data_IF_888110325062
#
_entry.id   IF_888110325062
#
_cell.length_a   1.000
_cell.length_b   1.000
_cell.length_c   1.000
_cell.angle_alpha   90.00
_cell.angle_beta   90.00
_cell.angle_gamma   90.00
#
_symmetry.space_group_name_H-M   'P 1'
#
loop_
_entity.id
_entity.type
_entity.pdbx_description
1 polymer ?
#
# COMPACT_ATOMS: atom_id res chain seq x y z
N UNK A 1 -11.53 -11.86 9.24
CA UNK A 1 -11.25 -12.22 7.79
C UNK A 1 -9.60 -11.46 7.99
N UNK A 2 -8.94 -12.44 6.59
CA UNK A 2 -7.82 -12.27 6.25
C UNK A 2 -7.81 -10.54 6.06
N UNK A 3 -8.23 -9.87 5.32
CA UNK A 3 -7.89 -8.70 5.11
C UNK A 3 -8.16 -7.63 6.08
N UNK A 4 -9.07 -8.01 7.30
CA UNK A 4 -8.80 -7.08 8.43
C UNK A 4 -7.70 -7.21 8.97
N UNK A 5 -7.11 -8.89 9.75
CA UNK A 5 -6.01 -9.20 9.93
C UNK A 5 -4.36 -8.89 9.49
N UNK A 6 -4.56 -8.43 8.20
CA UNK A 6 -3.69 -8.07 7.45
C UNK A 6 -3.67 -6.32 7.89
N UNK A 7 -4.57 -6.03 7.62
CA UNK A 7 -4.90 -4.22 7.87
C UNK A 7 -4.40 -3.86 9.20
N UNK A 8 -4.79 -4.47 9.92
CA UNK A 8 -3.87 -4.46 11.43
C UNK A 8 -2.62 -4.64 11.84
N UNK A 9 -2.15 -5.39 10.96
CA UNK A 9 -0.21 -5.32 10.90
C UNK A 9 0.34 -4.02 9.92
N UNK A 10 -0.57 -3.44 9.38
CA UNK A 10 -0.05 -2.02 8.43
C UNK A 10 0.82 -0.88 9.66
N UNK A 11 1.53 -0.52 9.17
CA UNK A 11 2.29 0.78 9.86
C UNK A 11 1.50 1.96 9.56
N UNK A 12 1.96 2.96 10.13
CA UNK A 12 0.71 4.56 9.97
C UNK A 12 1.70 4.73 8.56
N UNK A 13 3.04 4.43 7.97
CA UNK A 13 3.76 4.88 6.87
C UNK A 13 3.40 4.10 5.54
N UNK A 14 3.28 2.62 6.02
CA UNK A 14 2.41 1.56 5.00
C UNK A 14 1.26 2.02 4.64
N UNK A 15 -0.01 2.38 6.16
CA UNK A 15 -1.20 2.89 5.44
C UNK A 15 -0.70 4.51 4.29
N UNK A 16 0.14 5.34 4.25
CA UNK A 16 0.12 6.41 3.69
C UNK A 16 0.31 6.22 2.55
N UNK A 17 1.68 5.33 2.28
CA UNK A 17 1.67 4.26 1.11
C UNK A 17 0.58 4.07 -0.05
N UNK A 18 -0.17 2.76 0.95
CA UNK A 18 -1.33 2.29 0.39
C UNK A 18 -2.71 2.84 -0.19
N UNK A 19 -2.74 4.65 0.37
CA UNK A 19 -3.63 5.65 0.39
C UNK A 19 -3.21 6.01 -1.27
N UNK A 20 -1.86 6.48 -1.57
CA UNK A 20 -1.66 6.72 -2.87
C UNK A 20 -1.44 5.50 -3.35
N UNK A 21 -1.06 4.41 -3.62
CA UNK A 21 -1.25 3.46 -4.13
C UNK A 21 -2.92 2.85 -4.81
N UNK A 22 -3.76 3.32 -3.95
CA UNK A 22 -5.05 3.15 -3.98
C UNK A 22 -5.55 4.05 -4.84
N UNK A 23 -4.72 5.46 -4.96
CA UNK A 23 -5.09 6.74 -5.77
C UNK A 23 -4.73 6.56 -7.15
N UNK A 24 -3.89 5.86 -6.90
CA UNK A 24 -3.23 5.42 -8.74
C UNK A 24 -1.46 5.72 -9.01
N UNK A 25 -1.15 6.51 -8.26
CA UNK A 25 0.47 7.15 -7.63
C UNK A 25 0.98 6.29 -8.58
N UNK A 26 2.71 6.34 -8.99
CA UNK A 26 3.61 5.42 -8.97
C UNK A 26 4.36 5.50 -8.16
N UNK A 27 5.78 4.83 -7.62
CA UNK A 27 6.12 4.51 -6.77
C UNK A 27 7.15 6.11 -6.98
N UNK A 28 7.47 6.39 -7.90
CA UNK A 28 7.97 7.67 -8.19
C UNK A 28 7.40 9.08 -7.33
N UNK A 29 6.02 9.10 -7.56
CA UNK A 29 5.05 9.82 -7.21
C UNK A 29 5.15 9.82 -5.44
N UNK A 30 4.85 8.73 -5.21
CA UNK A 30 4.84 8.12 -3.08
C UNK A 30 5.84 8.64 -2.99
N UNK A 31 7.02 8.57 -3.68
CA UNK A 31 8.69 8.73 -2.81
C UNK A 31 8.32 10.44 -2.96
N UNK A 32 8.27 11.28 -3.91
CA UNK A 32 8.11 12.61 -3.88
C UNK A 32 7.50 13.03 -3.00
N UNK A 33 5.86 12.68 -2.69
CA UNK A 33 5.10 13.16 -1.96
C UNK A 33 5.30 12.60 -0.15
N UNK A 34 6.01 12.00 -0.06
CA UNK A 34 6.48 11.33 1.13
C UNK A 34 7.90 11.53 1.89
N UNK A 35 8.84 12.21 0.32
CA UNK A 35 9.92 12.59 0.70
C UNK A 35 11.03 10.92 0.81
N UNK A 36 10.66 10.38 0.57
CA UNK A 36 11.01 9.30 0.50
C UNK A 36 11.91 8.61 -0.80
N UNK A 37 13.00 7.49 -1.11
CA UNK A 37 13.88 6.89 -1.84
C UNK A 37 12.65 6.02 -2.43
N UNK A 38 12.63 5.82 -3.72
CA UNK A 38 12.16 5.12 -4.50
C UNK A 38 12.47 3.60 -4.26
N UNK A 39 13.50 3.04 -3.55
CA UNK A 39 13.70 2.01 -3.04
C UNK A 39 13.04 1.42 -1.62
N UNK A 40 12.74 2.62 -0.88
CA UNK A 40 11.86 2.64 0.32
C UNK A 40 10.51 2.55 -0.05
N UNK A 41 10.17 2.95 -1.07
CA UNK A 41 8.73 3.07 -1.27
C UNK A 41 8.28 1.57 -2.29
N UNK A 42 9.02 1.06 -2.69
CA UNK A 42 8.96 -0.60 -3.19
C UNK A 42 9.20 -1.14 -1.95
N UNK A 43 9.75 -1.33 -1.06
CA UNK A 43 10.06 -2.17 0.03
C UNK A 43 8.16 -2.35 1.02
N UNK A 44 7.78 -0.60 1.04
CA UNK A 44 6.45 -0.32 1.44
C UNK A 44 5.97 -1.20 0.67
N UNK A 45 5.54 -1.17 -0.38
CA UNK A 45 4.72 -1.77 -1.41
C UNK A 45 5.24 -3.70 -1.10
N UNK A 46 6.03 -3.86 -1.33
CA UNK A 46 6.01 -5.08 -0.64
C UNK A 46 5.60 -6.15 0.07
N UNK A 47 5.82 -5.08 1.53
CA UNK A 47 5.05 -5.60 2.16
C UNK A 47 4.06 -5.07 2.53
N UNK A 48 3.11 -4.08 2.20
CA UNK A 48 1.76 -4.35 1.92
C UNK A 48 1.10 -5.53 1.34
N UNK A 49 1.97 -5.86 -0.01
CA UNK A 49 1.37 -7.01 -0.62
C UNK A 49 1.55 -8.36 0.29
N UNK A 50 2.33 -7.97 0.91
CA UNK A 50 2.40 -9.69 1.81
C UNK A 50 1.23 -9.26 2.87
N UNK A 51 1.37 -8.43 3.44
CA UNK A 51 0.58 -8.16 4.49
C UNK A 51 -0.63 -8.06 4.55
N UNK A 52 -1.10 -7.62 3.57
CA UNK A 52 -2.46 -7.98 2.74
C UNK A 52 -2.95 -8.81 1.96
N UNK A 53 -2.58 -10.06 1.60
CA UNK A 53 -2.31 -11.03 1.11
C UNK A 53 -2.78 -10.73 -0.88
N UNK A 54 -2.21 -9.43 -1.16
CA UNK A 54 -2.21 -8.98 -2.31
C UNK A 54 -1.18 -9.86 -3.29
N UNK A 55 -1.43 -10.67 -4.37
CA UNK A 55 -0.62 -11.55 -4.83
C UNK A 55 0.18 -10.09 -6.10
N UNK A 56 -0.37 -8.98 -6.40
CA UNK A 56 0.42 -7.82 -7.23
C UNK A 56 -0.29 -6.64 -7.23
N UNK A 57 0.13 -5.60 -7.63
CA UNK A 57 -0.42 -4.13 -7.49
C UNK A 57 -1.10 -4.18 -8.22
N UNK A 58 -1.95 -4.51 -8.63
CA UNK A 58 -3.31 -4.54 -9.06
C UNK A 58 -4.63 -4.70 -8.04
N UNK A 59 -4.00 -6.05 -7.58
CA UNK A 59 -4.87 -6.69 -6.36
C UNK A 59 -4.78 -5.68 -5.35
N UNK A 60 -3.76 -5.08 -5.03
CA UNK A 60 -3.25 -4.01 -3.73
C UNK A 60 -4.03 -2.83 -3.97
N UNK A 61 -4.37 -2.48 -5.35
CA UNK A 61 -4.98 -1.34 -5.47
C UNK A 61 -6.60 -1.80 -5.34
N UNK A 62 -6.98 -2.78 -5.59
CA UNK A 62 -8.46 -2.95 -5.68
C UNK A 62 -8.55 -3.28 -4.12
N UNK A 63 -7.79 -3.83 -3.39
CA UNK A 63 -8.28 -3.73 -1.81
C UNK A 63 -8.03 -2.84 -0.85
N UNK A 64 -7.14 -1.97 -1.79
CA UNK A 64 -7.09 -0.50 -0.82
C UNK A 64 -8.64 0.05 -1.12
N UNK A 65 -8.81 -0.29 -2.38
CA UNK A 65 -10.01 1.18 -2.70
C UNK A 65 -11.83 -0.26 -1.79
N UNK A 66 -11.15 -1.19 -1.53
CA UNK A 66 -12.34 -1.89 -0.60
C UNK A 66 -12.52 -1.70 0.55
N UNK A 67 -11.34 -1.19 0.84
CA UNK A 67 -10.98 -0.97 2.59
C UNK A 67 -11.07 0.60 2.82
N UNK A 68 -10.45 1.14 1.77
CA UNK A 68 -10.19 2.83 2.52
C UNK A 68 -11.34 3.53 1.47
N UNK A 69 -11.88 3.17 1.06
CA UNK A 69 -12.69 4.06 0.60
C UNK A 69 -14.04 3.69 0.72
N UNK A 70 -14.53 2.63 1.83
CA UNK A 70 -16.26 2.05 2.05
C UNK A 70 -16.39 3.01 3.34
#
# INVERSE_FOLDING_TARGET
AVQRQGLALVTRRELEVLRLVTAGATNREIAQELVLAETTVKTHVSSLMSKLQARDRVALVLLGQKVLLQ
#
